data_IF_183188596940
#
_entry.id   IF_183188596940
#
_cell.length_a   1.000
_cell.length_b   1.000
_cell.length_c   1.000
_cell.angle_alpha   90.00
_cell.angle_beta   90.00
_cell.angle_gamma   90.00
#
_symmetry.space_group_name_H-M   'P 1'
#
loop_
_entity.id
_entity.type
_entity.pdbx_description
1 polymer ?
#
# COMPACT_ATOMS: atom_id res chain seq x y z
N UNK A 1 80.90 -17.17 23.40
CA UNK A 1 80.26 -17.05 24.51
C UNK A 1 79.02 -15.96 24.23
N UNK A 2 79.45 -15.77 22.39
CA UNK A 2 78.00 -15.16 21.26
C UNK A 2 76.95 -16.59 21.52
N UNK A 3 77.58 -17.88 21.45
CA UNK A 3 76.59 -18.45 20.49
C UNK A 3 75.49 -19.36 22.06
N UNK A 4 75.89 -19.28 23.55
CA UNK A 4 75.66 -19.51 24.15
C UNK A 4 74.01 -18.50 24.92
N UNK A 5 74.67 -17.37 24.89
CA UNK A 5 73.63 -16.22 24.81
C UNK A 5 72.94 -15.81 23.99
N UNK A 6 72.99 -16.39 22.62
CA UNK A 6 72.15 -16.48 21.48
C UNK A 6 70.94 -17.67 21.59
N UNK A 7 71.75 -18.98 22.08
CA UNK A 7 71.14 -19.71 22.56
C UNK A 7 69.81 -20.13 23.31
N UNK A 8 70.43 -19.49 24.61
CA UNK A 8 68.92 -18.91 25.75
C UNK A 8 67.86 -18.09 25.24
N UNK A 9 68.75 -16.83 24.86
CA UNK A 9 67.58 -16.29 23.70
C UNK A 9 66.76 -16.33 23.29
N UNK A 10 67.26 -17.28 21.73
CA UNK A 10 66.41 -18.22 20.92
C UNK A 10 65.58 -19.44 21.60
N UNK A 11 66.32 -19.86 22.71
CA UNK A 11 65.31 -21.23 23.44
C UNK A 11 64.19 -20.01 23.99
N UNK A 12 64.11 -18.93 24.97
CA UNK A 12 63.01 -18.09 25.34
C UNK A 12 62.09 -17.97 24.49
N UNK A 13 62.44 -17.60 23.46
CA UNK A 13 61.80 -17.28 22.57
C UNK A 13 60.80 -18.52 21.88
N UNK A 14 61.49 -19.42 21.80
CA UNK A 14 60.52 -20.58 21.56
C UNK A 14 59.81 -21.01 22.31
N UNK A 15 59.75 -20.90 23.35
CA UNK A 15 58.96 -21.14 24.66
C UNK A 15 57.82 -20.00 24.60
N UNK A 16 58.16 -19.05 24.36
CA UNK A 16 56.50 -17.44 24.17
C UNK A 16 56.10 -17.71 22.35
N UNK A 17 56.43 -18.75 21.70
CA UNK A 17 55.89 -18.83 20.58
C UNK A 17 54.83 -19.19 20.66
N UNK A 18 54.49 -21.15 21.87
CA UNK A 18 53.44 -21.37 21.40
C UNK A 18 52.61 -20.50 22.20
N UNK A 19 52.39 -19.91 23.64
CA UNK A 19 51.50 -18.46 24.34
C UNK A 19 51.23 -17.58 23.46
N UNK A 20 51.87 -17.53 22.18
CA UNK A 20 51.44 -16.11 20.88
C UNK A 20 50.46 -16.72 20.45
N UNK A 21 50.82 -18.01 19.74
CA UNK A 21 49.98 -18.84 18.84
C UNK A 21 48.40 -19.61 19.42
N UNK A 22 48.66 -19.48 20.62
CA UNK A 22 47.31 -19.42 21.58
C UNK A 22 46.73 -18.50 22.16
N UNK A 23 46.98 -17.29 21.86
CA UNK A 23 46.62 -16.37 22.43
C UNK A 23 46.37 -15.44 20.96
N UNK A 24 46.66 -16.04 19.84
CA UNK A 24 46.35 -15.55 18.40
C UNK A 24 45.12 -16.32 18.23
N UNK A 25 44.92 -17.54 18.57
CA UNK A 25 43.71 -18.85 18.30
C UNK A 25 42.54 -18.40 19.53
N UNK A 26 42.63 -18.05 21.05
CA UNK A 26 41.65 -17.68 21.66
C UNK A 26 41.20 -15.94 20.97
N UNK A 27 42.00 -15.12 19.97
CA UNK A 27 41.61 -14.03 19.46
C UNK A 27 40.65 -14.02 18.50
N UNK A 28 41.29 -15.17 17.49
CA UNK A 28 40.23 -16.12 16.36
C UNK A 28 39.22 -16.47 16.71
N UNK A 29 39.02 -17.49 17.82
CA UNK A 29 37.68 -17.81 18.40
C UNK A 29 36.48 -16.87 18.92
N UNK A 30 36.83 -15.81 19.49
CA UNK A 30 36.24 -14.76 20.10
C UNK A 30 35.64 -14.13 19.08
N UNK A 31 36.39 -14.11 18.06
CA UNK A 31 36.27 -13.21 16.62
C UNK A 31 35.14 -13.78 16.24
N UNK A 32 35.26 -15.03 15.88
CA UNK A 32 34.17 -16.12 15.28
C UNK A 32 32.61 -16.24 16.43
N UNK A 33 32.87 -16.24 17.43
CA UNK A 33 32.17 -16.26 18.47
C UNK A 33 30.64 -14.94 18.55
N UNK A 34 31.90 -13.98 18.32
CA UNK A 34 31.41 -12.22 18.06
C UNK A 34 30.61 -12.43 16.63
N UNK A 35 31.20 -12.52 15.33
CA UNK A 35 30.49 -12.70 13.97
C UNK A 35 29.22 -13.44 13.83
N UNK A 36 29.32 -14.87 15.01
CA UNK A 36 28.12 -15.69 14.82
C UNK A 36 27.31 -14.86 15.37
N UNK A 37 27.20 -14.83 16.94
CA UNK A 37 26.26 -14.20 17.53
C UNK A 37 25.43 -12.40 16.53
N UNK A 38 26.61 -11.93 15.95
CA UNK A 38 26.09 -10.36 15.00
C UNK A 38 25.34 -11.49 14.05
N UNK A 39 25.54 -12.43 13.51
CA UNK A 39 24.79 -12.56 12.14
C UNK A 39 23.47 -13.35 12.98
N UNK A 40 23.26 -13.95 14.28
CA UNK A 40 22.05 -14.39 14.43
C UNK A 40 20.82 -13.23 15.19
N UNK A 41 21.97 -12.22 15.87
CA UNK A 41 21.26 -10.49 15.88
C UNK A 41 20.47 -9.92 14.40
N UNK A 42 21.61 -10.20 13.47
CA UNK A 42 20.83 -9.77 11.95
C UNK A 42 19.91 -10.36 11.58
N UNK A 43 19.91 -11.80 11.53
CA UNK A 43 18.47 -12.52 11.49
C UNK A 43 17.31 -12.48 12.35
N UNK A 44 17.80 -11.79 13.44
CA UNK A 44 16.20 -11.73 14.47
C UNK A 44 16.06 -10.48 13.96
N UNK A 45 16.69 -9.46 14.05
CA UNK A 45 16.38 -8.12 12.95
C UNK A 45 15.15 -7.80 11.69
N UNK A 46 16.03 -8.81 11.10
CA UNK A 46 15.19 -9.41 9.61
C UNK A 46 13.91 -9.91 9.82
N UNK A 47 13.78 -11.14 10.77
CA UNK A 47 12.74 -11.66 11.54
C UNK A 47 11.69 -10.75 11.74
N UNK A 48 12.43 -9.92 12.62
CA UNK A 48 10.86 -8.49 13.51
C UNK A 48 10.76 -7.88 12.61
N UNK A 49 11.63 -7.53 11.67
CA UNK A 49 10.96 -6.36 10.46
C UNK A 49 9.91 -7.23 9.75
N UNK A 50 10.33 -8.31 8.97
CA UNK A 50 9.30 -8.87 8.63
C UNK A 50 7.63 -9.31 8.77
N UNK A 51 7.95 -9.96 10.21
CA UNK A 51 7.05 -9.65 11.55
C UNK A 51 6.22 -8.33 11.54
N UNK A 52 6.83 -7.23 11.70
CA UNK A 52 6.44 -5.85 11.62
C UNK A 52 5.80 -5.73 10.46
N UNK A 53 5.91 -6.12 8.84
CA UNK A 53 5.46 -5.43 7.81
C UNK A 53 3.93 -6.64 7.66
N UNK A 54 4.35 -7.57 8.23
CA UNK A 54 3.01 -8.64 8.22
C UNK A 54 1.95 -8.30 9.32
N UNK A 55 2.17 -7.92 10.45
CA UNK A 55 1.48 -7.33 11.07
C UNK A 55 0.74 -5.87 10.88
N UNK A 56 1.60 -4.88 9.88
CA UNK A 56 1.34 -3.50 9.28
C UNK A 56 0.32 -4.12 8.10
N UNK A 57 0.62 -5.21 7.19
CA UNK A 57 -0.15 -5.43 5.79
C UNK A 57 -1.31 -5.87 6.33
N UNK A 58 -1.55 -6.19 8.01
CA UNK A 58 -2.85 -7.33 7.77
C UNK A 58 -3.63 -6.00 8.94
N UNK A 59 -2.83 -4.58 9.38
CA UNK A 59 -3.98 -4.25 10.29
C UNK A 59 -4.18 -3.01 8.92
N UNK A 60 -3.54 -2.98 7.78
CA UNK A 60 -4.47 -2.12 6.81
C UNK A 60 -4.97 -2.53 6.31
N UNK A 61 -5.05 -4.09 5.74
CA UNK A 61 -6.13 -4.69 4.91
C UNK A 61 -7.62 -4.94 6.16
N UNK A 62 -7.34 -4.79 7.42
CA UNK A 62 -8.55 -5.26 8.36
C UNK A 62 -8.91 -3.94 8.66
N UNK A 63 -8.36 -2.27 8.27
CA UNK A 63 -8.94 -1.17 8.43
C UNK A 63 -9.52 -1.06 7.39
N UNK A 64 -8.80 -1.37 5.97
CA UNK A 64 -9.63 -1.13 4.83
C UNK A 64 -11.55 -2.14 4.32
N UNK A 65 -11.47 -3.16 5.08
CA UNK A 65 -12.16 -3.86 5.58
C UNK A 65 -13.68 -3.31 6.48
N UNK A 66 -12.59 -2.71 7.38
CA UNK A 66 -13.84 -2.34 8.68
C UNK A 66 -14.39 -0.94 8.19
N UNK A 67 -13.59 0.01 6.72
CA UNK A 67 -14.39 1.22 6.41
C UNK A 67 -15.04 0.53 5.17
N UNK A 68 -15.04 -0.54 4.21
CA UNK A 68 -15.87 -0.82 3.78
C UNK A 68 -17.33 -1.50 4.18
N UNK A 69 -17.47 -1.99 5.48
CA UNK A 69 -18.48 -2.98 6.12
C UNK A 69 -19.17 -1.31 6.89
N UNK A 70 -18.23 -0.17 7.17
CA UNK A 70 -19.26 0.95 7.69
C UNK A 70 -20.16 1.82 6.40
N UNK A 71 -19.40 1.36 5.42
CA UNK A 71 -19.90 2.31 4.00
C UNK A 71 -21.06 1.43 3.89
N UNK A 72 -21.32 -0.19 3.72
CA UNK A 72 -21.72 -1.08 3.64
C UNK A 72 -22.93 -0.93 4.44
N UNK A 73 -23.07 -0.89 6.16
CA UNK A 73 -24.10 -0.53 6.93
C UNK A 73 -24.72 0.86 7.29
N UNK A 74 -24.14 1.95 6.34
CA UNK A 74 -24.80 3.01 6.35
C UNK A 74 -25.53 2.94 4.75
N UNK A 75 -25.02 2.45 3.80
CA UNK A 75 -26.29 1.77 2.87
C UNK A 75 -27.25 1.02 3.33
N UNK A 76 -27.03 -0.04 3.56
CA UNK A 76 -28.04 -1.11 4.00
C UNK A 76 -29.31 -0.37 5.30
N UNK A 77 -28.70 0.80 5.78
CA UNK A 77 -29.68 1.15 6.52
C UNK A 77 -30.69 2.59 5.90
N UNK A 78 -29.89 2.60 4.71
CA UNK A 78 -31.17 3.90 3.77
C UNK A 78 -31.99 2.67 3.55
N UNK A 79 -32.01 1.24 3.24
CA UNK A 79 -32.48 0.49 2.63
C UNK A 79 -33.53 -0.19 3.49
N UNK A 80 -33.75 -0.27 4.91
CA UNK A 80 -34.30 -0.50 5.71
C UNK A 80 -35.65 0.74 5.78
N UNK A 81 -36.99 -0.13 5.69
CA UNK A 81 -38.03 1.00 5.85
C UNK A 81 -38.73 0.53 7.31
N UNK A 82 -38.69 2.60 7.45
CA UNK A 82 -38.99 2.57 9.17
C UNK A 82 -40.67 2.68 9.29
N UNK A 83 -41.39 1.71 8.09
CA UNK A 83 -42.98 1.46 8.06
C UNK A 83 -43.55 2.98 7.90
N UNK A 84 -42.78 3.99 7.99
CA UNK A 84 -43.52 5.25 7.97
C UNK A 84 -43.62 5.66 6.55
N UNK A 85 -44.62 5.21 4.98
CA UNK A 85 -44.64 5.26 3.81
C UNK A 85 -44.15 6.46 3.53
N UNK A 86 -44.21 7.59 3.73
CA UNK A 86 -44.16 8.64 3.12
C UNK A 86 -42.49 9.08 3.53
N UNK A 87 -41.79 8.57 4.54
CA UNK A 87 -40.67 8.97 5.17
C UNK A 87 -39.83 8.12 4.03
N UNK A 88 -40.24 6.57 4.08
CA UNK A 88 -39.45 5.40 3.27
C UNK A 88 -39.87 5.61 1.73
N UNK A 89 -40.75 6.37 1.26
CA UNK A 89 -40.60 7.04 -0.31
C UNK A 89 -39.97 8.21 -0.11
N UNK A 90 -39.79 9.29 0.64
CA UNK A 90 -38.87 10.41 0.41
C UNK A 90 -37.25 9.96 0.61
N UNK A 91 -36.87 8.78 1.55
CA UNK A 91 -35.53 8.41 2.02
C UNK A 91 -34.64 7.36 0.53
N UNK A 92 -35.87 6.59 -0.12
CA UNK A 92 -35.52 5.63 -1.18
C UNK A 92 -35.60 6.94 -2.52
N UNK A 93 -36.47 7.78 -2.27
CA UNK A 93 -36.01 8.28 -3.60
C UNK A 93 -34.97 9.57 -3.76
N UNK A 94 -34.32 9.88 -2.25
CA UNK A 94 -32.77 10.86 -2.63
C UNK A 94 -31.69 10.48 -3.16
N UNK A 95 -31.38 9.06 -2.76
CA UNK A 95 -30.45 8.92 -3.84
C UNK A 95 -31.00 8.55 -5.71
N UNK A 96 -31.70 8.06 -6.30
CA UNK A 96 -32.31 8.27 -7.25
C UNK A 96 -32.09 9.97 -7.78
N UNK A 97 -32.92 10.72 -7.16
CA UNK A 97 -32.57 12.10 -7.25
C UNK A 97 -31.55 12.86 -7.43
N UNK A 98 -30.86 12.84 -6.59
CA UNK A 98 -29.30 13.68 -6.61
C UNK A 98 -28.43 13.25 -7.82
N UNK A 99 -28.44 11.32 -7.91
CA UNK A 99 -27.97 10.72 -9.31
C UNK A 99 -28.64 11.67 -10.56
N UNK A 100 -30.26 11.89 -10.87
CA UNK A 100 -30.11 12.17 -11.59
C UNK A 100 -29.99 13.67 -11.95
N UNK A 101 -29.80 14.55 -10.37
CA UNK A 101 -29.93 16.31 -11.18
C UNK A 101 -28.23 16.37 -11.04
N UNK A 102 -27.02 15.66 -10.45
CA UNK A 102 -26.03 15.63 -10.84
C UNK A 102 -25.62 15.19 -11.93
N UNK A 103 -26.48 14.22 -12.93
CA UNK A 103 -26.27 13.75 -14.63
C UNK A 103 -26.59 15.02 -15.15
N UNK A 104 -27.98 15.69 -14.99
CA UNK A 104 -28.29 16.51 -15.20
C UNK A 104 -27.56 17.82 -15.13
N UNK A 105 -26.70 18.15 -14.21
CA UNK A 105 -25.89 19.33 -14.45
C UNK A 105 -24.70 18.87 -15.09
N UNK A 106 -24.43 17.95 -14.69
CA UNK A 106 -23.01 17.40 -16.13
C UNK A 106 -23.19 17.72 -17.22
N UNK A 107 -24.55 17.23 -18.02
CA UNK A 107 -24.61 17.32 -19.36
C UNK A 107 -24.87 19.39 -19.71
N UNK A 108 -25.65 20.10 -19.16
CA UNK A 108 -25.92 21.25 -18.95
C UNK A 108 -24.24 22.15 -19.18
N UNK A 109 -23.87 21.65 -18.58
CA UNK A 109 -22.44 21.73 -18.04
C UNK A 109 -21.32 21.82 -19.25
N UNK A 110 -21.60 20.48 -20.03
CA UNK A 110 -21.31 20.15 -21.28
C UNK A 110 -21.26 20.48 -22.21
N UNK A 111 -22.86 20.86 -22.66
CA UNK A 111 -23.38 21.52 -23.52
C UNK A 111 -22.99 22.90 -23.62
N UNK A 112 -22.85 23.55 -22.36
CA UNK A 112 -22.44 24.87 -21.86
C UNK A 112 -21.35 25.37 -22.40
N UNK A 113 -20.25 24.45 -22.72
CA UNK A 113 -18.93 24.77 -22.76
C UNK A 113 -18.76 24.38 -24.51
N UNK A 114 -19.48 23.37 -25.05
CA UNK A 114 -19.51 23.21 -26.33
C UNK A 114 -20.21 24.62 -27.09
N UNK A 115 -21.08 25.07 -26.21
CA UNK A 115 -21.40 25.94 -26.74
C UNK A 115 -21.17 27.15 -27.16
N UNK A 116 -20.78 27.70 -25.76
CA UNK A 116 -19.34 28.98 -25.57
C UNK A 116 -18.30 28.80 -26.63
N UNK A 117 -17.98 27.56 -26.86
CA UNK A 117 -16.68 27.54 -27.88
C UNK A 117 -17.31 27.70 -28.97
N UNK A 118 -18.11 26.94 -29.43
CA UNK A 118 -18.60 27.01 -30.95
C UNK A 118 -19.22 28.60 -31.23
N UNK A 119 -19.79 29.51 -30.47
CA UNK A 119 -20.56 30.71 -30.62
C UNK A 119 -19.14 31.60 -30.38
N UNK A 120 -18.21 31.11 -29.82
CA UNK A 120 -16.62 31.75 -30.10
C UNK A 120 -15.90 31.58 -31.32
N UNK A 121 -16.59 30.68 -32.35
CA UNK A 121 -15.83 30.71 -33.58
C UNK A 121 -15.54 29.55 -33.75
N UNK A 122 -14.94 28.13 -32.55
CA UNK A 122 -14.54 27.71 -32.65
C UNK A 122 -15.42 26.13 -33.51
N UNK A 123 -14.93 25.25 -34.44
CA UNK A 123 -15.47 24.16 -34.70
C UNK A 123 -16.28 22.94 -34.23
N UNK A 124 -17.07 22.55 -34.15
CA UNK A 124 -17.61 21.65 -33.40
C UNK A 124 -16.59 20.14 -33.15
N UNK A 125 -15.78 19.99 -33.99
CA UNK A 125 -15.37 19.24 -33.60
C UNK A 125 -13.43 19.54 -32.45
N UNK A 126 -13.53 20.27 -33.12
CA UNK A 126 -12.45 20.97 -32.04
C UNK A 126 -13.21 21.64 -30.43
N UNK A 127 -13.98 21.97 -30.12
CA UNK A 127 -15.25 22.20 -29.20
C UNK A 127 -15.62 20.87 -28.48
N UNK A 128 -15.82 19.62 -29.03
CA UNK A 128 -15.76 18.71 -28.21
C UNK A 128 -14.75 17.70 -28.09
N UNK A 129 -13.85 17.91 -28.50
CA UNK A 129 -12.68 17.39 -28.29
C UNK A 129 -11.80 18.23 -27.26
N UNK A 130 -11.97 19.51 -26.67
CA UNK A 130 -11.70 20.02 -25.61
C UNK A 130 -12.54 20.05 -24.63
N UNK A 131 -13.82 20.14 -24.79
CA UNK A 131 -15.15 19.71 -23.54
C UNK A 131 -14.63 18.35 -22.71
N UNK A 132 -14.21 16.90 -23.83
CA UNK A 132 -13.66 16.23 -23.12
C UNK A 132 -12.59 16.07 -22.55
N UNK A 133 -12.51 15.60 -20.86
CA UNK A 133 -10.81 16.31 -20.47
C UNK A 133 -11.17 14.41 -20.01
N UNK A 134 -9.44 14.55 -19.32
CA UNK A 134 -8.91 13.05 -18.39
C UNK A 134 -9.83 13.22 -17.39
N UNK A 135 -10.80 14.02 -16.38
CA UNK A 135 -11.40 13.82 -15.56
C UNK A 135 -12.84 13.25 -16.10
N UNK A 136 -13.45 13.35 -17.27
CA UNK A 136 -14.35 12.36 -18.10
C UNK A 136 -14.34 10.63 -18.26
N UNK A 137 -13.44 10.46 -18.79
CA UNK A 137 -12.59 9.36 -19.02
C UNK A 137 -12.44 9.05 -18.30
N UNK A 138 -11.64 9.21 -16.18
CA UNK A 138 -11.91 8.75 -15.15
C UNK A 138 -13.05 8.53 -14.58
N UNK A 139 -13.95 9.49 -14.98
CA UNK A 139 -15.71 9.16 -14.52
C UNK A 139 -16.61 8.29 -15.18
N UNK A 140 -15.89 7.92 -16.67
CA UNK A 140 -16.42 7.04 -17.40
C UNK A 140 -16.54 5.70 -16.62
N UNK A 141 -14.52 5.44 -16.70
CA UNK A 141 -13.99 4.18 -16.94
C UNK A 141 -14.41 3.82 -15.14
N UNK A 142 -14.52 4.54 -14.08
CA UNK A 142 -15.15 4.25 -12.65
C UNK A 142 -16.41 3.37 -12.77
N UNK A 143 -17.34 4.61 -14.34
CA UNK A 143 -18.60 3.89 -14.03
C UNK A 143 -18.51 2.28 -14.94
N UNK A 144 -18.02 2.47 -15.83
CA UNK A 144 -17.83 0.96 -16.56
C UNK A 144 -17.36 0.00 -15.56
N UNK A 145 -16.26 0.50 -14.42
CA UNK A 145 -15.79 -0.80 -13.64
C UNK A 145 -16.75 -1.30 -13.09
N UNK A 146 -17.36 -0.25 -12.37
CA UNK A 146 -18.85 -0.52 -11.78
C UNK A 146 -19.32 -1.47 -11.99
N UNK A 147 -20.13 -1.31 -13.31
CA UNK A 147 -21.26 -1.72 -14.05
C UNK A 147 -20.30 -3.52 -14.64
N UNK A 148 -19.14 -3.28 -15.16
CA UNK A 148 -19.09 -4.51 -15.48
C UNK A 148 -18.35 -5.84 -14.95
N UNK A 149 -16.68 -4.87 -14.21
CA UNK A 149 -16.15 -5.26 -13.16
C UNK A 149 -16.86 -5.88 -11.71
N UNK A 150 -17.53 -5.07 -11.14
CA UNK A 150 -18.34 -4.87 -9.62
C UNK A 150 -19.42 -6.49 -9.88
N UNK A 151 -19.85 -6.80 -11.05
CA UNK A 151 -20.65 -8.07 -11.01
C UNK A 151 -20.01 -9.31 -11.61
N UNK A 152 -18.60 -9.38 -12.30
CA UNK A 152 -17.90 -10.00 -12.05
C UNK A 152 -17.68 -10.95 -10.93
N UNK A 153 -17.73 -10.03 -9.69
CA UNK A 153 -17.25 -10.08 -8.04
C UNK A 153 -18.68 -10.58 -7.21
N UNK A 154 -19.46 -10.08 -7.75
CA UNK A 154 -20.55 -11.02 -7.05
C UNK A 154 -21.13 -12.19 -7.95
N UNK A 155 -20.74 -12.75 -9.06
CA UNK A 155 -20.95 -14.24 -9.68
C UNK A 155 -19.95 -15.34 -9.12
N UNK A 156 -18.78 -14.82 -8.60
CA UNK A 156 -18.18 -15.77 -8.14
C UNK A 156 -18.03 -15.97 -6.48
N UNK A 157 -19.39 -15.15 -6.31
CA UNK A 157 -19.89 -15.10 -4.51
C UNK A 157 -20.99 -16.62 -4.23
N UNK A 158 -21.55 -16.12 -5.63
CA UNK A 158 -22.75 -17.07 -5.73
C UNK A 158 -22.66 -18.81 -5.77
#
# INVERSE_FOLDING_TARGET
MIETLLGGLLGGAFRLAPEILKWLDRKGERGHELAMQDKALEFEKIRGAQRMSEIGAGADAAWNVGAIETLREAVRSQGEKTGVRWADALSSSVRPIITYWFMALYCATKTATVAAAVTGGAGWGVAILYAWTEADQALWAGVLNFWFLGRVFDRVRS
#
